data_IF_137419105985
#
_entry.id   IF_137419105985
#
_cell.length_a   1.000
_cell.length_b   1.000
_cell.length_c   1.000
_cell.angle_alpha   90.00
_cell.angle_beta   90.00
_cell.angle_gamma   90.00
#
_symmetry.space_group_name_H-M   'P 1'
#
loop_
_entity.id
_entity.type
_entity.pdbx_description
1 polymer ?
#
# COMPACT_ATOMS: atom_id res chain seq x y z
N UNK A 1 11.07 -2.17 -0.69
CA UNK A 1 12.06 -2.92 -0.28
C UNK A 1 11.95 -2.95 0.72
N UNK A 2 12.77 -3.96 1.32
CA UNK A 2 12.70 -5.12 2.19
C UNK A 2 13.40 -5.31 3.14
N UNK A 3 13.60 -5.28 4.24
CA UNK A 3 14.29 -4.98 5.62
C UNK A 3 14.24 -6.43 6.56
N UNK A 4 15.47 -6.82 7.22
CA UNK A 4 15.18 -7.63 8.11
C UNK A 4 15.75 -7.25 9.27
N UNK A 5 15.15 -7.62 10.41
CA UNK A 5 14.90 -6.81 11.91
C UNK A 5 15.43 -8.34 12.75
N UNK A 6 16.62 -8.73 13.42
CA UNK A 6 16.56 -9.51 14.77
C UNK A 6 16.51 -9.03 15.72
N UNK A 7 15.81 -9.30 16.77
CA UNK A 7 15.12 -9.05 18.38
C UNK A 7 15.81 -10.37 18.90
N UNK A 8 16.04 -9.82 20.45
CA UNK A 8 16.41 -10.73 21.58
C UNK A 8 15.28 -10.53 22.40
N UNK A 9 14.36 -11.63 22.63
CA UNK A 9 13.80 -11.97 23.83
C UNK A 9 13.99 -13.03 24.65
N UNK A 10 13.56 -12.70 25.78
CA UNK A 10 13.41 -13.33 27.06
C UNK A 10 12.73 -14.71 26.87
N UNK A 11 12.50 -15.83 27.51
CA UNK A 11 12.02 -17.41 27.35
C UNK A 11 10.18 -17.00 27.57
N UNK A 12 10.24 -15.86 28.40
CA UNK A 12 8.33 -15.90 28.50
C UNK A 12 7.88 -15.16 27.49
N UNK A 13 8.43 -13.79 26.83
CA UNK A 13 7.96 -13.36 25.42
C UNK A 13 7.97 -13.93 24.34
N UNK A 14 8.52 -15.02 24.33
CA UNK A 14 8.69 -15.84 23.49
C UNK A 14 7.70 -16.72 23.69
N UNK A 15 7.64 -17.33 24.58
CA UNK A 15 6.02 -18.44 24.82
C UNK A 15 5.34 -17.71 24.85
N UNK A 16 5.35 -16.80 24.88
CA UNK A 16 3.52 -15.66 24.69
C UNK A 16 3.62 -15.61 23.34
N UNK A 17 4.54 -15.11 22.55
CA UNK A 17 4.18 -15.15 21.23
C UNK A 17 4.05 -16.62 20.20
N UNK A 18 4.64 -17.54 20.40
CA UNK A 18 4.20 -18.72 20.11
C UNK A 18 2.81 -19.74 20.57
N UNK A 19 2.57 -19.16 21.43
CA UNK A 19 1.19 -19.46 22.41
C UNK A 19 -0.05 -18.57 21.53
N UNK A 20 0.19 -17.49 21.51
CA UNK A 20 -0.54 -16.72 20.52
C UNK A 20 -0.90 -16.66 19.10
N UNK A 21 0.37 -16.86 18.41
CA UNK A 21 0.38 -17.71 17.01
C UNK A 21 -0.40 -18.83 16.76
N UNK A 22 -0.21 -19.80 17.79
CA UNK A 22 -0.43 -21.28 17.68
C UNK A 22 -1.90 -21.46 17.94
N UNK A 23 -2.76 -20.04 18.56
CA UNK A 23 -4.07 -20.21 19.17
C UNK A 23 -4.70 -19.13 17.53
N UNK A 24 -4.06 -18.49 16.86
CA UNK A 24 -4.40 -17.84 15.44
C UNK A 24 -4.29 -18.61 14.65
N UNK A 25 -3.35 -19.87 14.75
CA UNK A 25 -3.04 -20.62 13.40
C UNK A 25 -1.79 -19.75 12.39
N UNK A 26 -1.40 -18.95 12.75
CA UNK A 26 -0.32 -18.38 11.87
C UNK A 26 1.03 -18.00 12.92
N UNK A 27 1.97 -17.53 11.61
CA UNK A 27 3.62 -17.41 12.35
C UNK A 27 3.85 -16.79 13.04
N UNK A 28 4.67 -16.98 14.17
CA UNK A 28 4.89 -16.07 14.98
C UNK A 28 5.51 -14.65 14.66
N UNK A 29 6.27 -14.53 13.53
CA UNK A 29 6.58 -12.94 12.56
C UNK A 29 4.92 -12.66 11.77
N UNK A 30 4.16 -13.17 12.12
CA UNK A 30 2.99 -12.46 11.40
C UNK A 30 2.06 -11.65 12.82
N UNK A 31 2.20 -12.69 13.84
CA UNK A 31 1.94 -12.03 15.35
C UNK A 31 2.60 -10.52 15.76
N UNK A 32 3.79 -10.88 15.37
CA UNK A 32 5.00 -9.50 15.10
C UNK A 32 4.10 -8.54 14.57
N UNK A 33 4.33 -8.57 13.35
CA UNK A 33 3.56 -7.95 12.06
C UNK A 33 2.56 -6.70 12.76
N UNK A 34 1.60 -7.88 13.15
CA UNK A 34 0.24 -7.03 13.66
C UNK A 34 0.23 -6.61 14.47
N UNK A 35 1.03 -7.00 15.84
CA UNK A 35 1.43 -6.22 17.01
C UNK A 35 1.94 -4.78 16.93
N UNK A 36 2.85 -4.90 15.85
CA UNK A 36 3.38 -3.19 15.36
C UNK A 36 2.25 -2.42 14.66
N UNK A 37 2.06 -3.01 13.86
CA UNK A 37 0.78 -2.36 13.32
C UNK A 37 -0.07 -1.61 13.73
N UNK A 38 -0.51 -2.63 14.73
CA UNK A 38 -1.69 -2.01 15.87
C UNK A 38 -0.61 -1.02 16.81
N UNK A 39 0.07 -0.86 17.26
CA UNK A 39 0.81 0.05 17.72
C UNK A 39 0.87 1.09 17.48
N UNK A 40 0.98 1.25 15.98
CA UNK A 40 1.01 2.30 14.63
C UNK A 40 -0.30 2.77 14.53
N UNK A 41 -1.79 2.36 15.09
CA UNK A 41 -2.94 3.05 14.66
C UNK A 41 -2.99 3.89 14.58
N UNK A 42 -2.97 5.03 15.06
CA UNK A 42 -2.75 6.41 15.49
C UNK A 42 -2.48 6.82 13.90
N UNK A 43 -1.19 6.26 13.38
CA UNK A 43 -0.51 6.84 12.08
C UNK A 43 -1.32 6.13 10.79
N UNK A 44 -2.14 4.97 11.07
CA UNK A 44 -2.97 4.52 10.31
C UNK A 44 -3.90 5.32 9.34
N UNK A 45 -4.81 5.61 10.85
CA UNK A 45 -5.78 7.46 10.18
C UNK A 45 -5.14 8.57 9.59
N UNK A 46 -3.47 8.77 9.86
CA UNK A 46 -2.94 10.38 9.07
C UNK A 46 -2.62 9.17 8.14
N UNK A 47 -2.12 8.17 7.72
CA UNK A 47 -1.39 7.90 6.45
C UNK A 47 -2.93 7.65 5.21
N UNK A 48 -4.00 6.99 5.85
CA UNK A 48 -5.32 6.94 4.98
C UNK A 48 -5.78 8.94 4.83
N UNK A 49 -5.55 9.55 5.39
CA UNK A 49 -5.60 11.11 5.31
C UNK A 49 -4.65 11.57 4.86
N UNK A 50 -3.03 11.41 4.64
CA UNK A 50 -2.26 11.59 3.57
C UNK A 50 -2.44 10.85 2.20
N UNK A 51 -2.78 9.90 2.11
CA UNK A 51 -3.21 9.28 0.70
C UNK A 51 -4.37 10.08 0.34
N UNK A 52 -5.38 10.23 1.11
CA UNK A 52 -6.45 10.98 0.57
C UNK A 52 -6.14 12.41 -0.02
N UNK A 53 -5.44 13.08 0.50
CA UNK A 53 -5.36 14.34 0.58
C UNK A 53 -4.16 14.85 -0.98
N UNK A 54 -3.51 13.43 -1.00
CA UNK A 54 -2.33 13.38 -2.62
C UNK A 54 -3.27 12.98 -3.25
N UNK A 55 -4.69 12.44 -2.99
CA UNK A 55 -5.50 11.35 -4.11
C UNK A 55 -6.32 12.94 -4.54
N UNK A 56 -6.51 13.60 -3.51
CA UNK A 56 -7.54 14.68 -3.93
C UNK A 56 -6.68 16.09 -4.73
N UNK A 57 -5.61 16.01 -4.77
CA UNK A 57 -4.50 16.89 -5.12
C UNK A 57 -4.18 16.18 -6.49
N UNK A 58 -3.84 15.18 -6.54
CA UNK A 58 -4.18 14.46 -7.98
C UNK A 58 -5.38 14.90 -9.17
N UNK A 59 -6.19 15.13 -8.18
CA UNK A 59 -7.42 15.02 -9.07
C UNK A 59 -8.22 16.29 -9.18
N UNK A 60 -7.22 17.46 -8.45
CA UNK A 60 -7.62 18.64 -8.48
C UNK A 60 -6.18 19.20 -9.71
N UNK A 61 -5.08 18.51 -10.11
CA UNK A 61 -4.41 18.80 -11.08
C UNK A 61 -5.08 18.28 -12.00
N UNK A 62 -6.30 17.56 -12.43
CA UNK A 62 -6.70 17.00 -13.66
C UNK A 62 -8.58 17.64 -13.98
N UNK A 63 -8.60 18.19 -13.02
CA UNK A 63 -10.09 18.80 -13.25
C UNK A 63 -10.29 19.83 -14.74
N UNK A 64 -9.02 19.89 -15.32
CA UNK A 64 -8.76 20.42 -16.91
C UNK A 64 -9.45 19.26 -18.10
N UNK A 65 -9.01 18.13 -17.92
CA UNK A 65 -9.20 17.29 -18.87
C UNK A 65 -10.84 17.09 -18.98
N UNK A 66 -11.23 17.71 -20.06
CA UNK A 66 -12.90 17.63 -20.67
C UNK A 66 -12.83 15.90 -21.01
N UNK A 67 -13.34 14.93 -20.81
CA UNK A 67 -13.86 13.94 -21.31
C UNK A 67 -13.95 13.90 -23.00
N UNK A 68 -13.18 13.29 -23.98
CA UNK A 68 -13.77 13.32 -25.30
C UNK A 68 -14.77 12.44 -25.65
N UNK A 69 -15.81 14.07 -25.98
CA UNK A 69 -16.93 13.64 -26.45
C UNK A 69 -17.52 11.89 -27.43
N UNK A 70 -16.93 11.62 -27.76
CA UNK A 70 -16.53 11.28 -29.59
C UNK A 70 -15.56 9.62 -29.14
N UNK A 71 -16.50 8.58 -29.69
CA UNK A 71 -16.27 7.58 -29.54
C UNK A 71 -14.91 6.77 -29.73
N UNK A 72 -14.30 7.69 -31.11
CA UNK A 72 -12.86 7.09 -31.63
C UNK A 72 -11.93 8.30 -31.23
N UNK A 73 -12.37 9.16 -30.26
CA UNK A 73 -11.24 10.00 -29.36
C UNK A 73 -11.33 8.93 -27.91
N UNK A 74 -12.33 8.45 -27.68
CA UNK A 74 -11.81 7.67 -26.30
C UNK A 74 -10.73 6.36 -26.46
N UNK A 75 -10.80 5.67 -27.93
CA UNK A 75 -9.88 4.35 -28.13
C UNK A 75 -8.50 5.48 -28.82
N UNK A 76 -8.60 6.56 -28.99
CA UNK A 76 -7.19 7.17 -29.17
C UNK A 76 -6.34 7.53 -27.74
N UNK A 77 -7.40 7.77 -27.25
CA UNK A 77 -6.77 8.14 -25.01
C UNK A 77 -6.58 6.63 -24.38
N UNK A 78 -7.13 5.95 -25.07
CA UNK A 78 -6.60 4.64 -24.63
C UNK A 78 -5.55 4.03 -25.23
N UNK A 79 -5.18 3.66 -26.10
CA UNK A 79 -4.12 3.88 -27.21
C UNK A 79 -2.40 4.38 -26.59
N UNK A 80 -2.77 5.98 -26.62
CA UNK A 80 -2.48 6.29 -25.68
C UNK A 80 -1.44 6.25 -24.42
N UNK A 81 -2.86 5.88 -23.36
CA UNK A 81 -2.27 5.58 -22.21
C UNK A 81 -1.70 4.10 -21.79
N UNK A 82 -2.04 3.33 -22.60
CA UNK A 82 -1.33 1.91 -23.08
C UNK A 82 0.05 2.32 -23.20
N UNK A 83 0.61 2.96 -24.72
CA UNK A 83 1.88 3.44 -25.23
C UNK A 83 2.38 3.67 -24.11
N UNK A 84 2.43 4.86 -23.56
CA UNK A 84 2.89 5.61 -22.28
C UNK A 84 3.21 4.76 -20.99
N UNK A 85 2.22 3.61 -20.58
CA UNK A 85 2.23 2.93 -19.69
C UNK A 85 3.77 1.60 -20.05
N UNK A 86 3.54 1.30 -21.05
CA UNK A 86 4.50 0.21 -21.97
C UNK A 86 5.70 1.25 -21.76
N UNK A 87 6.02 2.36 -22.15
CA UNK A 87 6.81 2.82 -22.38
C UNK A 87 7.79 3.18 -20.92
N UNK A 88 6.67 3.63 -19.68
CA UNK A 88 7.10 3.61 -18.69
C UNK A 88 8.12 2.34 -17.65
N UNK A 89 7.14 1.18 -18.12
CA UNK A 89 7.84 -0.45 -17.71
C UNK A 89 9.21 -0.68 -17.96
N UNK A 90 9.16 -0.03 -19.84
CA UNK A 90 10.00 -0.46 -20.18
C UNK A 90 11.71 0.03 -20.22
N UNK A 91 11.16 1.07 -19.42
CA UNK A 91 12.50 1.85 -18.32
C UNK A 91 13.14 1.47 -16.95
N UNK A 92 12.38 0.73 -16.74
CA UNK A 92 13.06 0.06 -15.35
C UNK A 92 13.81 -1.19 -14.98
#
# INVERSE_FOLDING_TARGET
MEHRMQLLLDEARLTRLRKRAQEQGVSVSAVVRAAIDASFEDDAAQRRAEAGRRFLELAAENVDHEPPEEPDAIERVRDDMDAQFLAKMGRL
#
